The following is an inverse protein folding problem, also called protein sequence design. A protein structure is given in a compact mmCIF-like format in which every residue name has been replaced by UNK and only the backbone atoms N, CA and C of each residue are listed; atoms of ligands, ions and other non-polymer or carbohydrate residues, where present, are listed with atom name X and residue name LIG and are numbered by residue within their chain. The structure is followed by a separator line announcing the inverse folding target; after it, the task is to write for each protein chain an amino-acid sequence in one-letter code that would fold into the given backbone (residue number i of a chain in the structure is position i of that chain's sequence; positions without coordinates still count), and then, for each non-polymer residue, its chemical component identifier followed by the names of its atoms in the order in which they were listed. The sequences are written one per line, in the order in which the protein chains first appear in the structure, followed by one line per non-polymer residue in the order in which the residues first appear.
data_IF_062814090883
#
_entry.id   IF_062814090883
#
_cell.length_a   1.000
_cell.length_b   1.000
_cell.length_c   1.000
_cell.angle_alpha   90.00
_cell.angle_beta   90.00
_cell.angle_gamma   90.00
#
_symmetry.space_group_name_H-M   'P 1'
#
loop_
_entity.id
_entity.type
_entity.pdbx_description
1 polymer ?
#
# COMPACT_ATOMS: atom_id res chain seq x y z
N UNK A 1 37.34 -32.68 -2.40
CA UNK A 1 38.46 -32.67 -2.98
C UNK A 1 38.26 -32.32 -4.50
N UNK A 2 39.08 -30.72 -4.69
CA UNK A 2 39.00 -29.88 -5.64
C UNK A 2 38.69 -28.87 -5.11
N UNK A 3 39.51 -27.53 -4.39
CA UNK A 3 40.19 -26.54 -4.61
C UNK A 3 39.66 -25.45 -5.81
N UNK A 4 39.27 -24.24 -5.42
CA UNK A 4 40.44 -22.83 -5.30
C UNK A 4 39.80 -22.21 -6.32
N UNK A 5 39.80 -20.90 -6.48
CA UNK A 5 40.20 -19.91 -6.45
C UNK A 5 39.40 -18.53 -6.38
N UNK A 6 40.30 -17.76 -5.45
CA UNK A 6 40.09 -16.58 -5.27
C UNK A 6 40.48 -15.17 -6.09
N UNK A 7 40.07 -14.61 -6.22
CA UNK A 7 40.40 -13.30 -6.73
C UNK A 7 38.90 -12.08 -6.62
N UNK A 8 39.29 -11.30 -5.70
CA UNK A 8 40.53 -10.04 -5.12
C UNK A 8 40.89 -9.13 -6.47
N UNK A 9 40.33 -8.20 -6.55
CA UNK A 9 40.88 -6.10 -6.96
C UNK A 9 39.38 -5.50 -7.46
N UNK A 10 39.74 -4.37 -7.47
CA UNK A 10 40.07 -3.30 -6.24
C UNK A 10 39.44 -1.94 -6.61
N UNK A 11 38.99 -1.16 -5.52
CA UNK A 11 38.48 -0.03 -5.70
C UNK A 11 39.14 0.75 -6.40
N UNK A 12 38.64 1.33 -7.57
CA UNK A 12 39.03 2.82 -8.00
C UNK A 12 38.40 4.23 -7.27
N UNK A 13 39.73 4.80 -7.02
CA UNK A 13 39.53 6.12 -6.40
C UNK A 13 39.81 6.89 -7.09
N UNK A 14 38.68 7.63 -7.68
CA UNK A 14 38.82 9.14 -8.51
C UNK A 14 39.08 10.54 -7.62
N UNK A 15 39.81 10.57 -7.67
CA UNK A 15 40.64 12.34 -7.36
C UNK A 15 40.98 13.31 -8.36
N UNK A 16 40.47 14.28 -7.27
CA UNK A 16 40.75 15.84 -7.82
C UNK A 16 40.57 16.10 -9.79
N UNK A 17 40.64 17.16 -10.18
CA UNK A 17 41.24 18.45 -9.07
C UNK A 17 40.20 19.71 -9.12
N UNK A 18 40.29 20.81 -8.59
CA UNK A 18 39.45 21.92 -8.54
C UNK A 18 40.64 22.75 -9.10
N UNK A 19 40.08 24.03 -9.49
CA UNK A 19 40.89 25.54 -10.18
C UNK A 19 40.40 26.43 -9.06
N UNK A 20 41.60 26.63 -7.76
CA UNK A 20 41.96 28.26 -7.93
C UNK A 20 41.72 29.63 -8.83
N UNK A 21 41.04 30.31 -8.34
CA UNK A 21 41.68 31.80 -7.90
C UNK A 21 41.69 32.66 -9.67
N UNK A 22 40.44 33.42 -9.48
CA UNK A 22 41.51 34.76 -10.25
C UNK A 22 41.16 36.07 -9.79
N UNK A 23 41.98 36.39 -9.01
CA UNK A 23 42.04 37.33 -8.46
C UNK A 23 42.43 38.21 -9.82
N UNK A 24 41.25 39.03 -10.17
CA UNK A 24 41.49 40.34 -11.30
C UNK A 24 41.54 41.66 -10.63
N UNK A 25 42.52 41.89 -10.31
CA UNK A 25 42.35 43.70 -9.75
C UNK A 25 42.55 44.68 -11.23
N UNK A 26 41.79 45.33 -10.61
CA UNK A 26 41.52 46.50 -12.10
C UNK A 26 40.78 47.61 -11.51
N UNK A 27 42.41 48.71 -11.24
CA UNK A 27 42.67 50.20 -10.97
C UNK A 27 40.91 51.31 -10.38
N UNK A 28 41.23 51.71 -9.66
CA UNK A 28 40.78 52.82 -8.78
C UNK A 28 40.65 54.49 -9.95
N UNK A 29 39.83 54.80 -10.96
CA UNK A 29 40.02 55.96 -11.36
C UNK A 29 38.96 56.56 -11.66
N UNK A 30 38.10 58.00 -11.24
CA UNK A 30 37.64 58.55 -11.64
C UNK A 30 36.26 58.86 -11.78
N UNK A 31 35.50 58.63 -11.37
CA UNK A 31 33.94 58.82 -11.80
C UNK A 31 33.94 60.35 -11.00
N UNK A 32 33.08 61.09 -12.23
CA UNK A 32 33.04 62.63 -12.09
C UNK A 32 31.60 62.63 -11.26
N UNK A 33 31.88 63.63 -10.10
CA UNK A 33 31.02 63.89 -8.96
C UNK A 33 29.60 64.63 -10.01
N UNK A 34 28.74 63.48 -9.95
CA UNK A 34 27.13 64.67 -10.24
C UNK A 34 27.19 65.54 -8.96
N UNK A 35 25.88 66.36 -9.17
CA UNK A 35 25.29 66.90 -7.93
C UNK A 35 24.11 66.45 -7.87
N UNK A 36 24.30 66.17 -6.47
CA UNK A 36 22.84 65.72 -5.99
C UNK A 36 21.71 66.28 -5.98
N UNK A 37 20.72 66.93 -6.70
CA UNK A 37 19.87 67.31 -6.79
C UNK A 37 18.87 66.84 -6.07
N UNK A 38 18.43 67.33 -4.97
CA UNK A 38 17.47 66.83 -3.84
C UNK A 38 16.45 67.31 -4.41
N UNK A 39 15.45 66.59 -5.27
CA UNK A 39 14.19 66.50 -5.64
C UNK A 39 13.77 66.04 -4.34
N UNK A 40 13.25 67.05 -3.24
CA UNK A 40 12.06 66.87 -2.36
C UNK A 40 10.89 65.88 -2.70
N UNK A 41 10.88 64.73 -3.06
CA UNK A 41 9.72 63.57 -3.13
C UNK A 41 8.96 64.19 -2.04
N UNK A 42 8.00 65.30 -1.89
CA UNK A 42 7.26 64.92 -0.81
C UNK A 42 6.48 63.73 -0.56
N UNK A 43 6.60 63.16 0.55
CA UNK A 43 5.64 62.12 1.10
C UNK A 43 4.41 62.09 0.37
N UNK A 44 4.30 61.45 -0.79
CA UNK A 44 2.81 61.53 -1.37
C UNK A 44 2.28 60.11 -0.25
N UNK A 45 1.61 61.25 0.43
CA UNK A 45 -0.09 60.75 1.60
C UNK A 45 -0.52 59.62 0.54
N UNK A 46 0.09 58.70 -0.01
CA UNK A 46 -0.78 57.60 -0.08
C UNK A 46 -1.93 57.05 0.47
N UNK A 47 -2.66 58.13 0.28
CA UNK A 47 -4.16 57.28 1.13
C UNK A 47 -4.01 55.86 0.91
N UNK A 48 -3.93 54.53 1.60
CA UNK A 48 -4.10 52.90 1.10
C UNK A 48 -5.37 53.01 0.48
N UNK A 49 -5.53 52.70 -0.92
CA UNK A 49 -6.29 52.66 -1.67
C UNK A 49 -7.83 52.16 -0.83
N UNK A 50 -9.02 52.68 -1.09
CA UNK A 50 -10.10 52.29 -0.34
C UNK A 50 -10.23 50.93 0.10
N UNK A 51 -10.06 50.29 1.21
CA UNK A 51 -9.22 48.95 1.71
C UNK A 51 -10.33 48.06 1.55
N UNK A 52 -12.17 48.50 1.37
CA UNK A 52 -13.27 48.05 1.46
C UNK A 52 -12.88 47.57 -0.49
N UNK A 53 -12.54 48.16 -1.61
CA UNK A 53 -12.13 47.52 -2.54
C UNK A 53 -11.27 46.47 -3.02
N UNK A 54 -10.27 46.76 -2.20
CA UNK A 54 -9.40 45.34 -2.03
C UNK A 54 -10.28 43.87 -1.71
N UNK A 55 -10.86 44.50 -0.80
CA UNK A 55 -11.43 43.32 0.11
C UNK A 55 -12.92 42.45 -1.17
N UNK A 56 -13.65 43.19 -1.18
CA UNK A 56 -14.29 43.21 -2.49
C UNK A 56 -13.88 42.38 -3.45
N UNK A 57 -12.96 42.87 -3.94
CA UNK A 57 -12.04 41.53 -4.71
C UNK A 57 -11.52 40.79 -4.74
N UNK A 58 -10.99 40.18 -3.09
CA UNK A 58 -10.39 39.11 -3.16
C UNK A 58 -11.64 38.14 -2.84
N UNK A 59 -12.95 38.78 -2.09
CA UNK A 59 -13.90 37.92 -2.21
C UNK A 59 -14.33 37.23 -3.27
N UNK A 60 -14.56 37.96 -4.15
CA UNK A 60 -15.33 37.58 -5.60
C UNK A 60 -14.24 36.73 -6.17
N UNK A 61 -13.05 36.88 -6.01
CA UNK A 61 -12.28 35.72 -6.60
C UNK A 61 -11.99 34.41 -5.28
N UNK A 62 -11.67 34.74 -4.36
CA UNK A 62 -11.32 33.47 -3.74
C UNK A 62 -12.98 32.75 -3.46
N UNK A 63 -13.88 33.16 -3.27
CA UNK A 63 -15.21 32.60 -2.55
C UNK A 63 -15.33 31.82 -3.73
N UNK A 64 -15.34 32.38 -5.14
CA UNK A 64 -15.83 31.51 -6.10
C UNK A 64 -15.30 30.21 -6.73
N UNK A 65 -13.81 30.53 -6.45
CA UNK A 65 -12.32 29.70 -6.58
C UNK A 65 -12.98 28.72 -5.49
N UNK A 66 -12.64 28.79 -4.43
CA UNK A 66 -12.99 27.88 -3.51
C UNK A 66 -14.25 27.14 -3.24
N UNK A 67 -15.40 27.82 -4.13
CA UNK A 67 -16.83 26.76 -4.05
C UNK A 67 -16.95 25.78 -5.51
N UNK A 68 -16.00 26.25 -6.32
CA UNK A 68 -15.26 25.30 -7.46
C UNK A 68 -14.76 24.25 -7.36
N UNK A 69 -13.33 24.94 -6.61
CA UNK A 69 -12.68 23.68 -5.73
C UNK A 69 -13.47 22.34 -5.23
N UNK A 70 -14.20 23.17 -3.71
CA UNK A 70 -14.67 22.34 -3.48
C UNK A 70 -16.19 21.47 -3.76
N UNK A 71 -16.26 21.55 -4.56
CA UNK A 71 -17.64 21.30 -5.39
C UNK A 71 -17.24 20.03 -6.36
N UNK A 72 -15.88 20.94 -7.52
CA UNK A 72 -15.33 19.55 -8.30
C UNK A 72 -14.08 18.70 -8.01
N UNK A 73 -13.87 19.01 -6.67
CA UNK A 73 -12.67 18.03 -6.15
C UNK A 73 -13.01 16.75 -6.45
N UNK A 74 -12.59 15.92 -7.33
CA UNK A 74 -12.77 14.31 -7.74
C UNK A 74 -12.45 13.61 -5.86
N UNK A 75 -13.75 13.28 -4.95
CA UNK A 75 -13.80 12.34 -4.10
C UNK A 75 -12.55 10.91 -4.38
N UNK A 76 -11.38 11.30 -4.15
CA UNK A 76 -10.68 9.76 -4.12
C UNK A 76 -9.13 10.07 -3.92
N UNK A 77 -8.46 9.54 -3.64
CA UNK A 77 -7.03 9.51 -3.52
C UNK A 77 -6.35 9.96 -5.20
N UNK A 78 -5.45 11.00 -5.31
CA UNK A 78 -4.36 11.34 -6.15
C UNK A 78 -4.48 9.57 -7.13
N UNK A 79 -4.26 9.87 -7.94
CA UNK A 79 -4.06 8.57 -8.85
C UNK A 79 -2.57 8.42 -8.60
N UNK A 80 -1.69 6.95 -8.72
CA UNK A 80 -0.87 6.85 -8.36
C UNK A 80 -0.47 5.66 -9.23
N UNK A 81 0.08 6.05 -10.18
CA UNK A 81 0.43 5.72 -11.71
C UNK A 81 1.38 4.72 -11.03
N UNK A 82 1.84 4.18 -10.32
CA UNK A 82 2.55 2.78 -10.41
C UNK A 82 1.65 1.80 -9.59
N UNK A 83 0.92 1.98 -8.82
CA UNK A 83 0.09 1.34 -8.11
C UNK A 83 -0.95 0.85 -8.51
N UNK A 84 -2.11 1.56 -9.71
CA UNK A 84 -2.65 1.90 -10.27
C UNK A 84 -2.62 1.36 -11.91
N UNK A 85 -0.88 1.25 -12.07
CA UNK A 85 -0.83 0.44 -13.61
C UNK A 85 -0.74 -1.13 -12.99
N UNK A 86 -0.46 -1.50 -11.80
CA UNK A 86 0.08 -2.75 -10.97
C UNK A 86 -1.13 -3.55 -11.22
N UNK A 87 -1.97 -2.96 -9.92
CA UNK A 87 -3.25 -3.30 -10.00
C UNK A 87 -4.00 -3.72 -11.47
N UNK A 88 -3.84 -2.78 -12.73
CA UNK A 88 -4.67 -3.15 -13.73
C UNK A 88 -3.56 -4.00 -14.18
N UNK A 89 -2.65 -4.74 -14.52
CA UNK A 89 -2.04 -5.73 -15.16
C UNK A 89 -2.25 -6.60 -14.41
N UNK A 90 -2.58 -6.88 -12.79
CA UNK A 90 -2.40 -7.79 -12.28
C UNK A 90 -4.02 -8.32 -12.56
N UNK A 91 -5.18 -7.68 -12.23
CA UNK A 91 -6.34 -7.71 -12.69
C UNK A 91 -6.54 -8.28 -14.10
N UNK A 92 -6.30 -8.30 -15.32
CA UNK A 92 -5.57 -8.44 -16.23
C UNK A 92 -5.41 -10.42 -16.80
N UNK A 93 -4.10 -10.15 -16.05
CA UNK A 93 -3.71 -11.41 -15.71
C UNK A 93 -4.49 -12.38 -15.25
N UNK A 94 -4.65 -12.34 -13.85
CA UNK A 94 -5.87 -13.30 -12.98
C UNK A 94 -6.70 -13.38 -13.86
N UNK A 95 -7.64 -12.78 -15.10
CA UNK A 95 -8.79 -12.48 -15.29
C UNK A 95 -8.27 -13.64 -16.65
N UNK A 96 -7.48 -13.27 -17.15
CA UNK A 96 -6.64 -14.15 -18.47
C UNK A 96 -6.45 -15.85 -18.12
N UNK A 97 -6.25 -16.18 -16.88
CA UNK A 97 -5.71 -17.15 -16.08
C UNK A 97 -7.25 -17.66 -15.67
N UNK A 98 -8.07 -17.34 -16.02
CA UNK A 98 -9.33 -17.99 -14.89
C UNK A 98 -9.53 -17.71 -13.50
N UNK A 99 -8.35 -17.09 -12.78
CA UNK A 99 -9.09 -16.76 -11.57
C UNK A 99 -9.56 -15.44 -11.08
N UNK A 100 -10.75 -15.35 -10.17
CA UNK A 100 -11.45 -14.28 -9.64
C UNK A 100 -10.60 -13.74 -8.16
N UNK A 101 -10.64 -12.86 -8.13
CA UNK A 101 -9.98 -11.85 -7.05
C UNK A 101 -10.98 -11.21 -6.08
N UNK A 102 -11.27 -11.89 -4.92
CA UNK A 102 -12.15 -11.00 -4.27
C UNK A 102 -11.01 -10.56 -2.46
N UNK A 103 -11.54 -9.58 -2.36
CA UNK A 103 -10.53 -8.89 -1.19
C UNK A 103 -11.88 -9.06 0.24
N UNK A 104 -11.29 -9.68 1.36
CA UNK A 104 -11.87 -10.02 2.59
C UNK A 104 -11.51 -9.26 3.97
N UNK A 105 -12.07 -8.49 4.15
CA UNK A 105 -11.81 -7.83 5.29
C UNK A 105 -11.82 -8.40 6.30
N UNK A 106 -10.38 -8.20 7.18
CA UNK A 106 -10.11 -8.58 8.67
C UNK A 106 -11.01 -8.15 9.99
N UNK A 107 -11.69 -9.10 10.25
CA UNK A 107 -12.17 -8.41 11.36
C UNK A 107 -11.45 -8.79 12.48
N UNK A 108 -10.89 -7.74 13.83
CA UNK A 108 -10.68 -8.31 14.81
C UNK A 108 -11.13 -8.84 16.49
N UNK A 109 -11.81 -9.69 16.75
CA UNK A 109 -13.03 -10.11 17.50
C UNK A 109 -11.92 -10.06 19.04
N UNK A 110 -12.35 -9.05 19.89
CA UNK A 110 -11.73 -8.92 21.16
C UNK A 110 -12.45 -10.45 21.62
N UNK A 111 -12.57 -11.35 21.59
CA UNK A 111 -13.32 -12.43 22.20
C UNK A 111 -13.38 -13.60 21.30
N UNK A 112 -13.36 -14.64 21.84
CA UNK A 112 -13.32 -15.66 20.82
C UNK A 112 -14.99 -16.02 19.55
N UNK A 113 -14.36 -15.86 18.37
CA UNK A 113 -16.12 -15.99 17.73
C UNK A 113 -16.36 -17.03 17.51
N UNK A 114 -17.81 -17.25 17.99
CA UNK A 114 -18.52 -18.85 17.58
C UNK A 114 -18.34 -19.13 16.23
N UNK A 115 -17.05 -19.18 15.58
CA UNK A 115 -17.31 -19.52 14.37
C UNK A 115 -17.15 -20.94 14.15
N UNK A 116 -18.26 -21.86 13.26
CA UNK A 116 -18.59 -23.43 13.16
C UNK A 116 -16.85 -23.54 13.07
N UNK A 117 -16.69 -24.83 13.82
CA UNK A 117 -15.50 -25.35 13.68
C UNK A 117 -15.56 -26.73 12.40
N UNK A 118 -14.64 -27.47 12.15
CA UNK A 118 -15.21 -29.07 12.31
C UNK A 118 -14.38 -29.54 10.51
N UNK A 119 -13.79 -28.04 10.35
CA UNK A 119 -13.21 -28.37 9.00
C UNK A 119 -12.06 -29.60 9.30
N UNK A 120 -11.48 -30.63 8.74
CA UNK A 120 -10.58 -31.52 8.67
C UNK A 120 -9.25 -30.46 8.25
N UNK A 121 -8.14 -30.02 8.90
CA UNK A 121 -7.10 -28.76 8.71
C UNK A 121 -6.38 -29.32 8.24
N UNK A 122 -5.77 -29.56 6.58
CA UNK A 122 -4.29 -30.54 6.70
C UNK A 122 -3.12 -29.50 6.49
N UNK A 123 -2.05 -29.99 6.66
CA UNK A 123 -1.00 -28.97 6.62
C UNK A 123 -0.43 -29.30 5.26
N UNK A 124 0.24 -28.40 4.19
CA UNK A 124 0.73 -28.68 3.10
C UNK A 124 1.53 -27.51 2.84
N UNK A 125 2.85 -27.62 1.97
CA UNK A 125 3.48 -26.69 1.54
C UNK A 125 3.32 -25.67 1.67
N UNK A 126 4.01 -25.01 2.07
CA UNK A 126 4.32 -23.66 1.84
C UNK A 126 4.29 -22.16 0.82
N UNK A 127 3.97 -21.40 0.60
CA UNK A 127 3.54 -20.14 -0.47
C UNK A 127 2.34 -20.45 -0.90
N UNK A 128 2.44 -19.20 -2.35
CA UNK A 128 1.49 -19.80 -3.10
C UNK A 128 1.47 -20.66 -4.03
N UNK A 129 0.37 -21.14 -4.59
CA UNK A 129 0.37 -21.99 -5.95
C UNK A 129 1.05 -22.02 -6.59
N UNK A 130 1.88 -22.59 -7.48
CA UNK A 130 3.01 -21.92 -8.50
C UNK A 130 1.97 -21.44 -9.79
N UNK A 131 0.73 -21.67 -10.39
CA UNK A 131 0.44 -21.08 -11.47
C UNK A 131 -0.24 -20.30 -10.91
N UNK A 132 -0.89 -19.46 -9.62
CA UNK A 132 -0.98 -18.20 -9.03
C UNK A 132 0.32 -17.31 -8.93
N UNK A 133 1.11 -17.87 -8.24
CA UNK A 133 2.31 -17.03 -8.43
C UNK A 133 2.89 -16.41 -9.44
N UNK A 134 2.67 -17.28 -10.89
CA UNK A 134 3.18 -16.79 -12.02
C UNK A 134 2.12 -15.45 -12.38
N UNK A 135 0.98 -15.83 -12.16
CA UNK A 135 0.20 -14.82 -12.80
C UNK A 135 0.24 -13.67 -12.25
N UNK A 136 0.74 -13.39 -11.21
CA UNK A 136 0.93 -12.19 -10.34
C UNK A 136 1.82 -11.13 -10.71
N UNK A 137 1.83 -10.29 -10.35
CA UNK A 137 3.22 -9.37 -11.16
C UNK A 137 3.86 -9.10 -9.99
N UNK A 138 3.90 -9.29 -8.43
CA UNK A 138 4.66 -9.25 -7.47
C UNK A 138 3.87 -10.22 -6.38
N UNK A 139 4.52 -10.95 -5.95
CA UNK A 139 4.07 -11.68 -5.10
C UNK A 139 3.78 -11.21 -3.85
N UNK A 140 2.36 -11.30 -3.11
CA UNK A 140 2.14 -10.83 -2.21
C UNK A 140 2.97 -11.05 -0.61
N UNK A 141 3.17 -10.48 0.41
CA UNK A 141 3.40 -11.22 1.57
C UNK A 141 2.71 -11.70 1.73
N UNK A 142 3.58 -13.00 2.63
CA UNK A 142 2.80 -14.03 3.41
C UNK A 142 2.87 -14.08 4.47
N UNK A 143 2.30 -14.07 5.71
CA UNK A 143 2.56 -14.84 7.09
C UNK A 143 3.79 -15.80 7.05
N UNK A 144 4.66 -15.52 7.86
CA UNK A 144 5.61 -16.82 7.75
C UNK A 144 4.94 -18.06 8.84
N UNK A 145 4.01 -18.00 9.32
CA UNK A 145 3.34 -19.16 10.01
C UNK A 145 1.98 -19.09 10.16
N UNK A 146 1.47 -20.34 10.15
CA UNK A 146 -0.41 -20.26 10.44
C UNK A 146 -0.14 -21.65 11.51
N UNK A 147 -0.61 -20.60 12.30
CA UNK A 147 -1.26 -21.45 13.63
C UNK A 147 -2.36 -22.09 14.13
N UNK A 148 -3.11 -21.39 14.08
CA UNK A 148 -4.59 -22.15 13.86
C UNK A 148 -5.56 -21.58 13.04
N UNK A 149 -6.45 -22.26 12.50
CA UNK A 149 -7.27 -22.42 12.11
C UNK A 149 -8.63 -23.17 12.07
N UNK A 150 -9.93 -22.45 12.52
CA UNK A 150 -11.03 -22.75 12.99
C UNK A 150 -12.21 -22.21 11.12
N UNK A 151 -12.37 -23.62 10.65
CA UNK A 151 -13.45 -23.32 9.84
C UNK A 151 -14.79 -24.42 9.42
N UNK A 152 -15.78 -24.57 8.95
CA UNK A 152 -16.69 -25.15 9.32
C UNK A 152 -16.75 -25.76 7.39
N UNK A 153 -16.61 -26.96 7.80
CA UNK A 153 -16.95 -27.86 6.66
C UNK A 153 -17.66 -28.01 5.63
N UNK A 154 -18.81 -27.10 6.17
CA UNK A 154 -19.95 -27.03 4.87
C UNK A 154 -20.57 -25.70 5.49
N UNK A 155 -20.76 -25.00 4.13
CA UNK A 155 -21.52 -23.57 3.95
C UNK A 155 -22.74 -23.51 3.28
N UNK A 156 -23.85 -22.63 3.67
CA UNK A 156 -24.98 -21.83 2.57
C UNK A 156 -24.21 -21.03 1.89
N UNK A 157 -24.89 -20.99 0.35
CA UNK A 157 -25.19 -19.82 -0.81
C UNK A 157 -25.58 -19.04 -0.05
N UNK A 158 -26.01 -18.83 1.08
CA UNK A 158 -27.43 -17.45 1.55
C UNK A 158 -26.41 -17.03 2.85
N UNK A 159 -25.52 -17.70 2.98
CA UNK A 159 -25.02 -17.32 4.56
C UNK A 159 -23.48 -17.07 4.31
N UNK A 160 -22.62 -16.12 5.08
CA UNK A 160 -21.94 -15.77 4.77
C UNK A 160 -20.46 -16.74 5.77
N UNK A 161 -19.45 -16.88 5.34
CA UNK A 161 -18.69 -18.48 5.71
C UNK A 161 -17.51 -17.93 6.17
N UNK A 162 -17.70 -18.17 7.81
CA UNK A 162 -16.20 -17.74 8.50
C UNK A 162 -15.41 -18.43 8.09
N UNK A 163 -14.15 -17.86 8.16
CA UNK A 163 -12.68 -18.20 8.88
C UNK A 163 -12.37 -17.82 10.05
N UNK A 164 -11.83 -18.20 11.17
CA UNK A 164 -10.96 -18.00 12.22
C UNK A 164 -9.49 -17.85 12.03
N UNK A 165 -8.96 -17.34 11.84
CA UNK A 165 -6.92 -17.38 11.73
C UNK A 165 -6.09 -17.04 12.78
N UNK A 166 -5.51 -17.75 13.16
CA UNK A 166 -4.22 -17.41 14.01
C UNK A 166 -2.48 -17.07 13.47
N UNK A 167 -2.12 -16.03 12.51
CA UNK A 167 -0.91 -16.14 12.20
C UNK A 167 0.48 -15.49 13.02
N UNK A 168 1.42 -16.12 12.24
CA UNK A 168 2.51 -14.99 13.20
C UNK A 168 2.99 -14.05 12.00
N UNK A 169 3.28 -12.82 12.57
CA UNK A 169 3.13 -11.68 11.44
C UNK A 169 4.85 -11.59 11.11
N UNK A 170 5.01 -10.81 9.70
CA UNK A 170 6.62 -10.89 9.37
C UNK A 170 7.14 -10.26 10.43
N UNK A 171 6.65 -8.86 10.46
CA UNK A 171 7.41 -7.50 11.29
C UNK A 171 6.81 -6.99 12.22
N UNK A 172 7.11 -6.36 13.34
CA UNK A 172 6.62 -5.35 14.05
C UNK A 172 5.65 -4.14 13.67
N UNK A 173 6.56 -3.48 12.24
CA UNK A 173 5.67 -2.35 11.56
C UNK A 173 4.24 -3.10 10.82
N UNK A 174 3.52 -4.03 10.83
CA UNK A 174 2.88 -4.20 9.97
C UNK A 174 1.52 -5.74 10.83
N UNK A 175 0.30 -5.07 10.61
CA UNK A 175 -0.74 -5.85 11.14
C UNK A 175 -1.11 -6.56 9.95
N UNK A 176 -2.06 -7.39 10.24
CA UNK A 176 -3.23 -8.56 9.42
C UNK A 176 -4.34 -7.30 8.68
N UNK A 177 -4.73 -6.72 7.60
CA UNK A 177 -5.80 -6.10 7.36
C UNK A 177 -6.73 -7.13 6.36
N UNK A 178 -6.23 -8.20 6.30
CA UNK A 178 -7.44 -9.07 5.13
C UNK A 178 -6.73 -10.22 5.14
N UNK A 179 -7.46 -10.62 3.76
CA UNK A 179 -6.58 -11.27 3.16
C UNK A 179 -7.36 -11.40 1.55
N UNK A 180 -6.89 -11.56 0.64
CA UNK A 180 -7.23 -11.93 -1.24
C UNK A 180 -7.91 -13.38 -0.93
N UNK A 181 -8.83 -13.23 -1.68
CA UNK A 181 -9.44 -15.07 -2.19
C UNK A 181 -9.57 -15.05 -3.35
N UNK A 182 -8.64 -15.47 -4.00
CA UNK A 182 -8.41 -16.44 -5.01
C UNK A 182 -9.47 -17.57 -5.67
N UNK A 183 -10.33 -17.40 -6.43
CA UNK A 183 -11.20 -18.85 -7.04
C UNK A 183 -10.38 -19.02 -8.40
N UNK A 184 -10.63 -20.44 -8.58
CA UNK A 184 -10.50 -20.61 -10.13
C UNK A 184 -10.73 -22.13 -9.57
N UNK A 185 -11.98 -22.47 -10.36
CA UNK A 185 -13.02 -23.68 -10.33
C UNK A 185 -13.18 -24.23 -9.36
N UNK A 186 -12.78 -25.30 -8.60
CA UNK A 186 -12.98 -25.72 -7.03
C UNK A 186 -12.53 -25.65 -6.20
N UNK A 187 -10.84 -24.32 -6.51
CA UNK A 187 -9.40 -24.08 -6.36
C UNK A 187 -9.85 -22.87 -5.05
N UNK A 188 -10.13 -23.20 -3.93
CA UNK A 188 -10.01 -21.43 -2.96
C UNK A 188 -8.35 -21.07 -2.64
N UNK A 189 -8.08 -20.05 -2.96
CA UNK A 189 -7.00 -19.96 -2.18
C UNK A 189 -7.16 -18.49 -1.39
N UNK A 190 -6.71 -18.50 -0.20
CA UNK A 190 -6.48 -17.26 1.02
C UNK A 190 -4.95 -16.99 1.08
N UNK A 191 -4.74 -15.84 0.38
CA UNK A 191 -3.36 -15.11 1.06
C UNK A 191 -3.86 -13.84 1.21
N UNK A 192 -3.45 -13.67 3.46
CA UNK A 192 -3.76 -13.14 4.20
C UNK A 192 -2.95 -11.82 3.58
N UNK A 193 -3.13 -10.56 3.74
CA UNK A 193 -2.78 -9.04 3.67
C UNK A 193 -2.72 -8.32 4.62
N UNK A 194 -0.74 -7.95 4.59
CA UNK A 194 -0.93 -6.80 5.94
C UNK A 194 -0.81 -5.45 5.43
N UNK A 195 -0.88 -4.65 6.79
CA UNK A 195 -1.15 -2.84 6.73
C UNK A 195 -0.10 -2.50 7.16
N UNK A 196 0.42 -1.55 6.96
CA UNK A 196 1.65 -0.83 7.70
C UNK A 196 0.61 -0.18 8.92
N UNK A 197 1.57 -0.27 10.30
CA UNK A 197 0.92 0.67 10.91
C UNK A 197 1.89 1.87 11.56
N UNK A 198 0.98 2.92 11.63
CA UNK A 198 1.96 4.43 10.86
C UNK A 198 2.50 4.66 12.03
N UNK A 199 3.32 5.77 11.35
CA UNK A 199 4.58 6.20 12.95
C UNK A 199 5.28 5.28 13.58
N UNK A 200 5.75 5.66 14.63
CA UNK A 200 6.09 4.80 15.85
C UNK A 200 5.53 3.74 16.17
N UNK A 201 4.83 3.52 16.06
CA UNK A 201 3.63 2.46 16.77
C UNK A 201 4.21 1.49 16.33
N UNK A 202 4.05 0.11 16.96
CA UNK A 202 4.41 -1.32 16.98
C UNK A 202 3.47 -1.99 16.91
N UNK A 203 3.46 -3.41 16.40
CA UNK A 203 1.88 -4.61 16.91
C UNK A 203 2.33 -4.81 18.16
N UNK A 204 0.99 -4.94 18.53
CA UNK A 204 1.25 -5.14 20.41
C UNK A 204 1.77 -6.46 20.46
N UNK A 205 1.82 -7.51 19.68
CA UNK A 205 2.13 -8.93 19.42
C UNK A 205 2.28 -9.27 18.58
N UNK A 206 3.36 -9.98 17.80
CA UNK A 206 3.86 -11.14 16.46
C UNK A 206 2.78 -11.98 16.46
N UNK A 207 1.90 -11.96 17.19
CA UNK A 207 0.74 -13.22 16.66
C UNK A 207 -0.51 -12.12 16.00
N UNK A 208 -1.37 -12.42 15.37
CA UNK A 208 -2.71 -11.90 15.17
C UNK A 208 -3.51 -12.92 14.79
N UNK A 209 -5.06 -12.79 15.59
CA UNK A 209 -6.23 -13.50 15.81
C UNK A 209 -6.89 -12.84 14.44
N UNK A 210 -7.89 -13.18 13.43
CA UNK A 210 -8.36 -12.31 12.77
C UNK A 210 -9.75 -13.46 12.34
N UNK A 211 -11.01 -12.49 12.09
CA UNK A 211 -12.21 -13.10 11.45
C UNK A 211 -12.39 -12.90 10.00
N UNK A 212 -12.12 -13.97 8.93
CA UNK A 212 -12.10 -13.60 7.68
C UNK A 212 -13.76 -13.83 7.24
N UNK A 213 -14.24 -13.45 6.39
CA UNK A 213 -15.73 -13.54 5.74
C UNK A 213 -16.17 -13.62 4.37
N UNK A 214 -16.27 -14.55 3.92
CA UNK A 214 -16.73 -14.93 2.62
C UNK A 214 -18.52 -14.27 2.59
N UNK A 215 -18.05 -12.76 1.68
CA UNK A 215 -19.63 -12.99 1.41
C UNK A 215 -20.73 -13.96 1.34
N UNK A 216 -21.71 -13.87 1.39
CA UNK A 216 -22.98 -14.93 0.75
C UNK A 216 -23.25 -14.21 -0.74
N UNK A 217 -23.38 -15.41 -1.72
CA UNK A 217 -23.26 -15.53 -3.06
C UNK A 217 -22.07 -15.38 -3.53
N UNK A 218 -21.10 -15.28 -2.83
CA UNK A 218 -19.57 -15.27 -3.41
C UNK A 218 -19.10 -16.53 -4.70
N UNK A 219 -19.40 -17.54 -3.09
CA UNK A 219 -19.37 -19.05 -4.07
C UNK A 219 -20.25 -19.69 -4.64
N UNK A 220 -20.20 -20.34 -5.55
CA UNK A 220 -21.58 -21.16 -6.14
C UNK A 220 -21.72 -22.77 -5.31
N UNK A 221 -22.75 -22.85 -5.65
CA UNK A 221 -22.82 -24.73 -4.70
C UNK A 221 -21.67 -25.30 -5.43
N UNK A 222 -21.12 -26.32 -4.17
CA UNK A 222 -20.19 -27.36 -5.19
C UNK A 222 -18.87 -27.58 -3.84
N UNK A 223 -18.03 -28.39 -3.78
CA UNK A 223 -17.23 -28.62 -3.07
C UNK A 223 -15.92 -28.43 -4.11
N UNK A 224 -15.00 -27.32 -2.75
CA UNK A 224 -14.22 -26.43 -3.02
C UNK A 224 -12.71 -26.93 -2.03
N UNK A 225 -11.42 -26.98 -2.60
CA UNK A 225 -10.10 -27.28 -1.57
C UNK A 225 -9.91 -25.90 -1.40
N UNK A 226 -9.96 -25.33 0.19
CA UNK A 226 -9.32 -24.28 0.38
C UNK A 226 -8.20 -24.33 0.76
N UNK A 227 -7.19 -23.53 0.74
CA UNK A 227 -5.81 -23.26 0.84
C UNK A 227 -5.19 -22.04 1.53
N UNK A 228 -5.06 -22.06 3.02
CA UNK A 228 -4.53 -20.31 3.45
C UNK A 228 -2.85 -20.61 3.24
N UNK A 229 -2.70 -19.50 2.54
CA UNK A 229 -1.10 -19.32 2.31
C UNK A 229 -0.27 -18.73 3.58
N UNK A 230 0.29 -19.92 3.67
CA UNK A 230 1.92 -19.22 4.33
C UNK A 230 3.18 -19.31 3.99
N UNK A 231 4.15 -18.37 4.04
CA UNK A 231 5.16 -18.62 4.11
C UNK A 231 5.91 -20.19 4.08
N UNK A 232 6.10 -20.82 5.18
CA UNK A 232 6.90 -21.73 5.85
C UNK A 232 5.99 -23.43 5.67
N UNK A 233 4.26 -23.22 5.92
CA UNK A 233 3.81 -24.10 5.92
C UNK A 233 2.11 -23.51 5.81
N UNK A 234 1.44 -24.07 4.58
CA UNK A 234 0.37 -23.74 4.00
C UNK A 234 -0.91 -24.65 4.97
N UNK A 235 -2.18 -23.98 5.29
CA UNK A 235 -3.11 -24.88 5.99
C UNK A 235 -3.99 -25.12 4.69
N UNK A 236 -5.00 -26.39 4.84
CA UNK A 236 -5.45 -26.39 3.64
C UNK A 236 -6.98 -27.60 4.47
N UNK A 237 -8.07 -27.58 3.14
CA UNK A 237 -9.54 -28.16 4.37
C UNK A 237 -10.27 -28.28 2.51
N UNK A 238 -11.32 -29.08 2.73
CA UNK A 238 -12.70 -29.27 2.12
C UNK A 238 -13.77 -28.45 2.80
N UNK A 239 -14.41 -27.89 1.51
CA UNK A 239 -15.70 -26.84 1.79
C UNK A 239 -16.63 -27.57 0.56
N UNK A 240 -17.74 -27.47 1.61
CA UNK A 240 -19.07 -28.12 0.72
C UNK A 240 -20.18 -26.92 0.90
N UNK A 241 -20.21 -26.41 -0.22
CA UNK A 241 -20.94 -25.12 -0.85
C UNK A 241 -22.76 -25.68 -0.82
N UNK A 242 -23.69 -25.27 -0.28
CA UNK A 242 -24.89 -25.51 -0.74
C UNK A 242 -25.89 -24.81 -0.80
#
# INVERSE_FOLDING_TARGET
MKSRNEAARPRQRNGFPGPRAGLATRDPAAFPSFPLLLMSAAPRNRQPWPMKWIVVAVILVIVPYTFLTLRYRKPGPAFQPYEDMKNRANVSRLLAAGYQRLPLPAQRPADRTGTGGGAEVATVAGGLPADLRATLVEPPLLPAEILQVTAAPSSSTLLPYAIELTCTLPDDKRQLGGAELYLKGDTLVLAPTFEFVAGDLLTRSRQARVLLTVPPGTLAPGHYRVTLAAERASRSWNLEVK
#
